data_IF_611977689260
#
_entry.id   IF_611977689260
#
_cell.length_a   1.000
_cell.length_b   1.000
_cell.length_c   1.000
_cell.angle_alpha   90.00
_cell.angle_beta   90.00
_cell.angle_gamma   90.00
#
_symmetry.space_group_name_H-M   'P 1'
#
loop_
_entity.id
_entity.type
_entity.pdbx_description
1 polymer ?
#
# COMPACT_ATOMS: atom_id res chain seq x y z
N UNK A 1 14.28 23.73 28.00
CA UNK A 1 13.67 24.56 27.37
C UNK A 1 13.08 24.33 26.21
N UNK A 2 11.66 24.27 25.87
CA UNK A 2 10.76 24.04 25.00
C UNK A 2 10.83 25.28 24.39
N UNK A 3 11.68 25.41 23.54
CA UNK A 3 11.13 26.40 22.30
C UNK A 3 9.32 26.11 21.57
N UNK A 4 8.75 27.57 21.62
CA UNK A 4 7.29 27.59 21.64
C UNK A 4 7.71 27.67 19.89
N UNK A 5 6.96 26.53 19.35
CA UNK A 5 7.16 26.91 17.84
C UNK A 5 6.17 27.83 17.78
N UNK A 6 6.73 28.75 17.04
CA UNK A 6 6.02 30.28 16.44
C UNK A 6 4.77 29.30 15.07
N UNK A 7 3.77 29.87 15.54
CA UNK A 7 2.80 29.85 14.45
C UNK A 7 3.09 30.00 13.30
N UNK A 8 2.99 29.25 11.89
CA UNK A 8 3.77 29.52 10.58
C UNK A 8 2.62 31.05 10.00
N UNK A 9 2.64 32.07 9.94
CA UNK A 9 1.93 33.29 9.04
C UNK A 9 1.73 32.36 7.61
N UNK A 10 0.56 33.12 7.20
CA UNK A 10 0.04 33.19 5.60
C UNK A 10 1.64 33.53 4.84
N UNK A 11 1.47 33.34 4.00
CA UNK A 11 2.10 34.01 2.93
C UNK A 11 1.57 34.32 1.85
N UNK A 12 1.96 35.20 0.68
CA UNK A 12 1.28 35.69 -0.21
C UNK A 12 2.07 34.81 -1.73
N UNK A 13 1.84 34.96 -2.42
CA UNK A 13 2.66 33.92 -3.38
C UNK A 13 3.86 34.76 -3.46
N UNK A 14 4.23 35.94 -4.05
CA UNK A 14 4.80 36.89 -3.67
C UNK A 14 6.09 36.77 -2.67
N UNK A 15 5.62 36.55 -1.73
CA UNK A 15 6.00 36.85 -0.14
C UNK A 15 6.66 34.98 -0.16
N UNK A 16 6.15 33.87 -1.00
CA UNK A 16 6.52 32.20 -1.16
C UNK A 16 7.55 32.35 -1.90
N UNK A 17 7.51 33.20 -2.85
CA UNK A 17 8.98 33.31 -4.38
C UNK A 17 9.86 33.72 -3.51
N UNK A 18 10.11 35.18 -2.68
CA UNK A 18 10.96 35.55 -2.08
C UNK A 18 11.72 35.01 -0.96
N UNK A 19 10.68 33.91 -0.36
CA UNK A 19 11.25 33.29 0.87
C UNK A 19 11.75 31.90 0.35
N UNK A 20 11.41 31.77 -1.32
CA UNK A 20 12.49 30.29 -1.52
C UNK A 20 13.54 30.91 -2.14
N UNK A 21 13.89 32.02 -2.75
CA UNK A 21 14.84 32.32 -2.99
C UNK A 21 15.72 32.77 -2.06
N UNK A 22 15.51 33.22 -0.68
CA UNK A 22 16.35 33.58 0.26
C UNK A 22 16.89 32.41 0.95
N UNK A 23 15.69 31.29 1.15
CA UNK A 23 16.08 30.36 2.42
C UNK A 23 16.40 28.99 1.54
N UNK A 24 15.83 29.07 0.33
CA UNK A 24 15.88 27.43 -0.68
C UNK A 24 17.39 27.95 -2.03
N UNK A 25 17.24 29.09 -2.28
CA UNK A 25 18.29 29.53 -3.46
C UNK A 25 17.74 28.87 -4.53
N UNK A 26 16.06 28.76 -4.49
CA UNK A 26 15.15 28.73 -6.07
C UNK A 26 14.41 29.83 -6.31
N UNK A 27 14.81 30.16 -7.32
CA UNK A 27 14.22 31.34 -8.67
C UNK A 27 13.31 31.01 -9.12
N UNK A 28 11.86 31.31 -8.95
CA UNK A 28 10.79 31.63 -10.03
C UNK A 28 10.59 32.27 -10.53
N UNK A 29 10.30 31.92 -12.14
CA UNK A 29 10.23 32.94 -12.92
C UNK A 29 8.90 33.42 -12.76
N UNK A 30 8.31 34.32 -13.71
CA UNK A 30 7.08 34.75 -12.78
C UNK A 30 5.67 34.13 -13.75
N UNK A 31 6.23 33.48 -14.81
CA UNK A 31 5.36 32.37 -16.16
C UNK A 31 5.00 31.10 -14.53
N UNK A 32 6.17 30.88 -13.74
CA UNK A 32 5.55 29.72 -13.26
C UNK A 32 4.65 30.18 -11.86
N UNK A 33 4.76 31.25 -11.78
CA UNK A 33 4.14 31.64 -10.43
C UNK A 33 2.55 31.37 -10.34
N UNK A 34 2.00 30.76 -11.57
CA UNK A 34 0.63 29.96 -11.10
C UNK A 34 0.74 28.64 -10.15
N UNK A 35 1.34 27.64 -10.38
CA UNK A 35 1.76 26.69 -10.49
C UNK A 35 1.34 26.83 -8.22
N UNK A 36 1.81 27.72 -7.90
CA UNK A 36 1.32 28.08 -6.36
C UNK A 36 -0.28 28.17 -5.80
N UNK A 37 -0.99 28.77 -7.42
CA UNK A 37 -2.27 28.71 -6.89
C UNK A 37 -3.07 27.38 -7.46
N UNK A 38 -2.46 26.24 -7.71
CA UNK A 38 -2.77 25.18 -8.21
C UNK A 38 -2.42 23.91 -7.32
N UNK A 39 -0.89 24.09 -6.77
CA UNK A 39 -0.69 23.54 -5.25
C UNK A 39 -0.72 23.97 -4.32
N UNK A 40 -1.03 23.46 -2.93
CA UNK A 40 -0.09 23.99 -1.74
C UNK A 40 1.04 23.73 -1.56
N UNK A 41 1.77 24.90 -0.83
CA UNK A 41 3.34 25.45 -0.67
C UNK A 41 3.94 24.47 0.21
N UNK A 42 3.27 23.79 0.91
CA UNK A 42 3.86 22.47 1.93
C UNK A 42 3.77 21.57 0.87
N UNK A 43 2.71 20.59 0.31
CA UNK A 43 3.18 19.58 -0.89
C UNK A 43 3.76 19.74 -1.75
N UNK A 44 4.02 20.72 -1.99
CA UNK A 44 5.15 21.06 -3.59
C UNK A 44 6.32 20.82 -2.78
N UNK A 45 6.50 21.86 -1.94
CA UNK A 45 8.15 22.37 -1.88
C UNK A 45 8.51 21.04 -0.80
N UNK A 46 8.18 20.98 0.21
CA UNK A 46 8.53 20.23 1.30
C UNK A 46 9.40 18.91 1.51
N UNK A 47 8.34 18.10 0.58
CA UNK A 47 8.40 16.68 0.33
C UNK A 47 10.38 16.66 -0.63
N UNK A 48 10.50 17.42 -1.49
CA UNK A 48 11.43 17.47 -2.63
C UNK A 48 12.81 18.37 -2.05
N UNK A 49 12.64 19.72 -1.23
CA UNK A 49 13.50 20.62 -0.38
C UNK A 49 14.88 19.64 -0.89
N UNK A 50 14.65 18.43 -0.90
CA UNK A 50 16.27 17.65 -0.30
C UNK A 50 16.83 17.59 -1.35
N UNK A 51 16.10 17.39 -2.32
CA UNK A 51 17.11 17.83 -4.04
C UNK A 51 17.76 18.83 -3.97
N UNK A 52 17.38 20.09 -3.80
CA UNK A 52 18.23 21.51 -3.53
C UNK A 52 19.33 21.05 -2.55
N UNK A 53 19.07 20.83 -1.67
CA UNK A 53 20.31 20.80 -0.20
C UNK A 53 21.75 20.44 -0.87
N UNK A 54 22.51 21.09 -0.20
CA UNK A 54 24.31 21.03 -0.22
C UNK A 54 24.68 19.57 0.62
N UNK A 55 23.79 19.47 1.04
CA UNK A 55 24.13 18.87 2.79
C UNK A 55 23.42 18.98 4.18
N UNK A 56 23.33 18.49 5.50
CA UNK A 56 22.94 19.38 6.32
C UNK A 56 24.12 19.79 7.31
N UNK A 57 24.16 20.80 7.93
CA UNK A 57 24.20 21.48 9.07
C UNK A 57 24.53 20.49 10.42
N UNK A 58 25.31 21.07 11.55
CA UNK A 58 25.58 20.46 12.66
C UNK A 58 24.27 20.51 13.51
N UNK A 59 23.32 21.29 13.33
CA UNK A 59 21.73 21.25 13.94
C UNK A 59 21.32 19.96 12.61
N UNK A 60 21.40 19.62 11.62
CA UNK A 60 20.26 19.09 10.68
C UNK A 60 19.22 19.30 9.96
N UNK A 61 19.89 20.50 9.89
CA UNK A 61 19.04 21.78 8.85
C UNK A 61 19.74 21.30 7.07
N UNK A 62 18.74 21.67 6.09
CA UNK A 62 19.15 21.37 4.88
C UNK A 62 20.09 22.72 5.07
N UNK A 63 21.30 22.55 4.14
CA UNK A 63 21.84 23.92 3.37
C UNK A 63 21.55 23.78 2.00
N UNK A 64 21.21 25.02 1.20
CA UNK A 64 21.22 25.77 0.01
C UNK A 64 22.54 26.64 -0.46
N UNK A 65 23.27 26.00 -1.14
CA UNK A 65 24.25 26.88 -1.36
C UNK A 65 24.46 27.26 -3.16
N UNK A 66 23.61 26.71 -3.63
CA UNK A 66 23.52 26.64 -5.62
C UNK A 66 22.28 27.15 -5.67
N UNK A 67 21.95 28.08 -6.73
CA UNK A 67 21.20 28.35 -7.30
C UNK A 67 20.54 27.06 -8.09
N UNK A 68 18.75 27.35 -7.91
CA UNK A 68 18.13 26.02 -8.86
C UNK A 68 17.03 27.08 -9.46
N UNK A 69 16.59 26.93 -10.63
CA UNK A 69 15.09 27.12 -11.58
C UNK A 69 14.62 26.30 -10.78
N UNK A 70 12.90 26.60 -10.76
CA UNK A 70 12.08 26.53 -10.37
C UNK A 70 11.38 25.21 -10.81
N UNK A 71 11.71 25.48 -12.46
CA UNK A 71 11.35 24.43 -13.49
C UNK A 71 12.24 22.76 -12.68
N UNK A 72 13.32 22.90 -12.41
CA UNK A 72 13.71 21.78 -11.98
C UNK A 72 12.88 21.51 -10.94
N UNK A 73 12.18 21.75 -9.79
CA UNK A 73 11.53 21.18 -9.21
C UNK A 73 10.07 20.72 -9.44
N UNK A 74 9.35 21.34 -10.37
CA UNK A 74 8.22 20.99 -11.43
C UNK A 74 8.72 19.79 -12.23
N UNK A 75 9.58 19.58 -12.86
CA UNK A 75 10.00 18.86 -13.24
C UNK A 75 10.10 17.28 -12.60
N UNK A 76 10.87 17.50 -11.49
CA UNK A 76 10.68 16.04 -10.02
C UNK A 76 9.13 15.90 -9.77
N UNK A 77 8.04 16.67 -9.50
CA UNK A 77 7.07 16.58 -9.53
C UNK A 77 5.59 15.77 -10.74
N UNK A 78 6.50 16.49 -11.74
CA UNK A 78 5.92 15.63 -12.64
C UNK A 78 6.06 14.47 -12.96
N UNK A 79 7.08 13.80 -12.70
CA UNK A 79 7.81 12.47 -12.37
C UNK A 79 7.55 11.79 -11.34
N UNK A 80 6.94 12.19 -10.23
CA UNK A 80 6.59 11.73 -9.47
C UNK A 80 5.26 11.37 -9.44
N UNK A 81 4.01 12.56 -10.32
CA UNK A 81 2.81 12.24 -10.32
C UNK A 81 2.99 11.19 -11.72
N UNK A 82 3.60 11.17 -12.83
CA UNK A 82 3.08 9.95 -13.41
C UNK A 82 3.48 8.74 -13.28
N UNK A 83 4.40 8.67 -11.86
CA UNK A 83 5.19 7.02 -11.57
C UNK A 83 4.06 7.28 -10.42
N UNK A 84 3.33 7.77 -9.59
CA UNK A 84 2.03 7.93 -8.86
C UNK A 84 0.70 7.22 -9.74
N UNK A 85 0.28 7.68 -10.86
CA UNK A 85 -0.80 7.37 -11.98
C UNK A 85 -0.21 6.32 -12.33
N UNK A 86 1.17 5.45 -12.80
CA UNK A 86 1.19 3.96 -13.19
C UNK A 86 1.28 3.54 -11.75
N UNK A 87 1.66 3.29 -10.69
CA UNK A 87 1.63 2.91 -9.46
C UNK A 87 0.14 2.29 -9.33
N UNK A 88 -0.81 3.14 -8.94
CA UNK A 88 -1.53 3.31 -8.72
C UNK A 88 -2.73 1.78 -9.77
N UNK A 89 -2.48 2.58 -11.04
CA UNK A 89 -2.28 1.04 -11.95
C UNK A 89 -2.28 0.04 -11.45
N UNK A 90 -0.73 -0.36 -11.47
CA UNK A 90 -0.40 -1.71 -11.14
C UNK A 90 -0.19 -2.59 -9.69
N UNK A 91 -0.74 -1.30 -8.43
CA UNK A 91 -1.55 -2.12 -7.09
C UNK A 91 -3.52 -2.12 -7.41
N UNK A 92 -3.56 -1.80 -8.63
CA UNK A 92 -5.00 -2.12 -8.31
C UNK A 92 -5.45 -3.57 -9.18
N UNK A 93 -4.61 -4.02 -10.15
CA UNK A 93 -4.18 -4.98 -10.58
C UNK A 93 -3.86 -6.29 -9.66
N UNK A 94 -3.05 -5.71 -8.78
CA UNK A 94 -2.31 -6.82 -7.77
C UNK A 94 -3.22 -7.26 -6.63
N UNK A 95 -3.97 -6.08 -6.37
CA UNK A 95 -5.49 -5.90 -5.36
C UNK A 95 -6.39 -6.74 -5.75
N UNK A 96 -6.43 -6.77 -6.91
CA UNK A 96 -7.38 -7.56 -7.89
C UNK A 96 -6.94 -9.06 -8.03
N UNK A 97 -5.91 -9.33 -7.97
CA UNK A 97 -5.24 -10.92 -8.45
C UNK A 97 -5.41 -11.32 -7.17
N UNK A 98 -4.31 -10.45 -6.12
CA UNK A 98 -4.33 -10.95 -4.63
C UNK A 98 -5.98 -11.04 -4.39
N UNK A 99 -7.38 -10.85 -4.30
CA UNK A 99 -8.55 -11.10 -4.23
C UNK A 99 -8.91 -12.38 -4.19
N UNK A 100 -8.90 -12.12 -5.78
CA UNK A 100 -9.50 -13.88 -6.25
C UNK A 100 -8.24 -14.74 -5.76
N UNK A 101 -7.15 -15.01 -5.56
CA UNK A 101 -6.12 -15.77 -4.94
C UNK A 101 -6.57 -16.48 -3.56
N UNK A 102 -6.61 -15.73 -2.55
CA UNK A 102 -6.79 -15.54 -1.15
C UNK A 102 -8.08 -16.06 -1.10
N UNK A 103 -9.69 -15.86 -1.88
CA UNK A 103 -10.75 -16.38 -1.94
C UNK A 103 -10.86 -17.69 -2.98
N UNK A 104 -10.13 -17.82 -3.42
CA UNK A 104 -9.95 -19.37 -4.24
C UNK A 104 -9.72 -20.22 -3.26
N UNK A 105 -8.84 -19.81 -1.99
CA UNK A 105 -8.18 -20.67 -1.22
C UNK A 105 -8.77 -21.12 -0.13
N UNK A 106 -9.66 -19.73 0.20
CA UNK A 106 -10.67 -19.88 1.41
C UNK A 106 -12.14 -20.88 0.55
N UNK A 107 -12.59 -21.03 -0.51
CA UNK A 107 -13.09 -21.46 -0.99
C UNK A 107 -13.16 -23.02 -1.23
N UNK A 108 -11.62 -23.51 -1.48
CA UNK A 108 -11.21 -24.78 -1.40
C UNK A 108 -11.49 -25.60 0.07
N UNK A 109 -11.15 -25.22 1.03
CA UNK A 109 -12.06 -25.16 2.48
C UNK A 109 -13.09 -26.20 2.73
N UNK A 110 -14.33 -25.42 1.27
CA UNK A 110 -15.52 -25.97 1.81
C UNK A 110 -15.80 -26.79 0.72
N UNK A 111 -15.17 -27.08 -0.67
CA UNK A 111 -15.37 -28.01 -1.81
C UNK A 111 -16.00 -29.04 -0.96
N UNK A 112 -15.64 -29.76 0.03
CA UNK A 112 -15.85 -30.93 0.53
C UNK A 112 -16.96 -30.93 1.56
N UNK A 113 -17.37 -30.06 0.98
CA UNK A 113 -19.32 -29.74 2.80
C UNK A 113 -19.93 -29.85 2.10
N UNK A 114 -20.73 -31.21 2.72
CA UNK A 114 -21.76 -31.69 2.15
C UNK A 114 -22.99 -30.83 2.06
N UNK A 115 -22.84 -29.97 2.92
CA UNK A 115 -24.00 -29.00 3.35
C UNK A 115 -23.41 -27.68 2.23
N UNK A 116 -22.43 -27.86 1.53
CA UNK A 116 -22.34 -26.87 0.54
C UNK A 116 -22.58 -27.43 -0.67
N UNK A 117 -22.44 -28.76 -0.78
CA UNK A 117 -23.21 -28.78 -2.20
C UNK A 117 -24.25 -29.42 -2.91
N UNK A 118 -25.49 -29.18 -1.36
CA UNK A 118 -26.91 -29.10 -1.13
C UNK A 118 -27.19 -27.81 -1.59
N UNK A 119 -26.66 -26.63 -1.44
CA UNK A 119 -26.85 -25.23 -1.47
C UNK A 119 -25.65 -24.99 -1.83
N UNK A 120 -25.14 -24.07 -2.86
CA UNK A 120 -24.49 -23.81 -4.48
C UNK A 120 -24.02 -22.64 -3.58
N UNK A 121 -24.00 -21.94 -2.94
CA UNK A 121 -24.25 -20.42 -2.12
C UNK A 121 -22.73 -20.44 -1.45
N UNK A 122 -22.19 -21.55 -1.00
CA UNK A 122 -21.42 -21.45 -0.02
C UNK A 122 -21.50 -20.58 1.75
N UNK A 123 -22.52 -20.52 2.30
CA UNK A 123 -22.54 -19.81 2.85
C UNK A 123 -22.50 -20.15 4.53
N UNK A 124 -22.03 -21.50 4.12
CA UNK A 124 -21.92 -22.49 5.86
C UNK A 124 -20.47 -21.29 6.67
N UNK A 125 -19.84 -20.49 6.28
CA UNK A 125 -18.71 -19.34 6.61
C UNK A 125 -19.64 -18.70 7.77
N UNK A 126 -20.62 -18.33 7.28
CA UNK A 126 -20.87 -17.38 7.85
C UNK A 126 -21.38 -17.87 9.93
N UNK A 127 -21.82 -19.30 9.54
CA UNK A 127 -22.56 -19.98 10.55
C UNK A 127 -20.98 -20.24 11.73
N UNK A 128 -20.11 -20.47 11.23
CA UNK A 128 -18.80 -21.09 11.45
C UNK A 128 -18.12 -19.49 12.35
N UNK A 129 -18.19 -18.38 11.18
CA UNK A 129 -17.94 -17.23 11.85
C UNK A 129 -18.87 -16.64 13.24
N UNK A 130 -19.74 -16.87 12.97
CA UNK A 130 -20.77 -16.49 14.30
C UNK A 130 -20.55 -17.19 15.07
N UNK A 131 -20.57 -18.47 15.38
CA UNK A 131 -20.14 -19.53 16.80
C UNK A 131 -18.89 -19.28 17.24
N UNK A 132 -17.96 -18.71 16.15
CA UNK A 132 -16.62 -18.01 16.78
C UNK A 132 -16.71 -17.08 17.37
N UNK A 133 -17.19 -15.80 16.93
CA UNK A 133 -17.37 -14.54 17.62
C UNK A 133 -18.17 -14.96 19.28
N UNK A 134 -19.47 -15.41 19.17
CA UNK A 134 -19.94 -16.01 20.29
C UNK A 134 -19.53 -16.45 21.29
N UNK A 135 -18.58 -17.77 20.43
CA UNK A 135 -18.32 -18.80 22.13
C UNK A 135 -16.75 -18.78 21.76
N UNK A 136 -16.18 -18.02 20.74
CA UNK A 136 -14.32 -17.98 20.96
C UNK A 136 -14.04 -19.23 20.65
N UNK A 137 -14.44 -20.52 20.86
CA UNK A 137 -14.00 -22.14 20.43
C UNK A 137 -13.48 -22.65 19.46
N UNK A 138 -14.09 -22.40 18.27
CA UNK A 138 -13.81 -23.18 17.02
C UNK A 138 -13.48 -21.96 15.98
N UNK A 139 -12.29 -21.71 15.61
CA UNK A 139 -12.02 -20.81 14.32
C UNK A 139 -12.71 -21.27 13.08
N UNK A 140 -13.41 -20.50 11.95
CA UNK A 140 -13.84 -20.68 10.73
C UNK A 140 -12.73 -22.19 9.94
N UNK A 141 -13.37 -22.43 9.03
CA UNK A 141 -12.11 -23.59 8.38
C UNK A 141 -11.55 -23.24 7.94
N UNK A 142 -11.40 -21.86 6.79
CA UNK A 142 -10.26 -21.21 6.57
C UNK A 142 -9.09 -20.75 7.27
N UNK A 143 -9.33 -20.44 8.82
CA UNK A 143 -8.20 -20.28 9.90
C UNK A 143 -7.51 -21.45 10.02
N UNK A 144 -5.90 -20.90 9.78
CA UNK A 144 -5.21 -21.54 10.28
C UNK A 144 -4.67 -21.11 11.60
N UNK A 145 -3.69 -21.84 12.27
CA UNK A 145 -2.96 -21.67 13.61
C UNK A 145 -1.93 -20.05 13.45
N UNK A 146 -2.61 -19.05 13.17
CA UNK A 146 -2.93 -17.70 13.29
C UNK A 146 -1.32 -17.53 14.05
N UNK A 147 -1.07 -17.39 15.03
CA UNK A 147 -0.31 -17.43 16.32
C UNK A 147 1.48 -17.13 15.76
N UNK A 148 1.41 -18.95 14.50
CA UNK A 148 2.71 -18.55 14.65
C UNK A 148 3.74 -18.17 13.75
N UNK A 149 3.06 -17.13 12.59
CA UNK A 149 3.68 -16.73 11.57
C UNK A 149 3.30 -15.15 12.09
N UNK A 150 2.65 -14.14 12.71
CA UNK A 150 2.70 -13.28 13.88
C UNK A 150 3.75 -13.22 14.89
N UNK A 151 3.35 -14.29 15.41
CA UNK A 151 4.65 -14.46 16.67
C UNK A 151 6.10 -13.98 15.98
N UNK A 152 6.49 -14.69 15.30
CA UNK A 152 7.65 -14.62 13.94
C UNK A 152 7.86 -13.20 13.53
N UNK A 153 6.79 -12.39 13.38
CA UNK A 153 6.74 -10.95 12.97
C UNK A 153 6.83 -9.93 13.83
N UNK A 154 6.16 -10.25 15.32
CA UNK A 154 6.24 -9.50 16.07
C UNK A 154 7.47 -9.98 16.81
N UNK A 155 8.07 -10.54 16.79
CA UNK A 155 9.18 -10.77 18.03
C UNK A 155 9.98 -9.83 17.57
N UNK A 156 10.23 -9.50 16.32
CA UNK A 156 11.01 -8.45 16.16
C UNK A 156 10.58 -7.38 16.91
N UNK A 157 9.40 -6.92 17.74
CA UNK A 157 9.00 -5.78 18.38
C UNK A 157 8.86 -6.13 19.69
N UNK A 158 9.43 -5.63 20.52
CA UNK A 158 9.59 -5.91 21.85
C UNK A 158 8.27 -5.51 22.85
N UNK A 159 7.20 -5.84 22.50
CA UNK A 159 5.67 -5.37 23.16
C UNK A 159 5.04 -6.86 23.10
N UNK A 160 5.01 -6.79 24.58
CA UNK A 160 3.99 -8.16 24.84
C UNK A 160 2.24 -7.67 24.84
N UNK A 161 1.97 -6.31 24.24
CA UNK A 161 0.25 -5.76 24.01
C UNK A 161 0.10 -6.54 22.65
N UNK A 162 1.17 -6.75 21.95
CA UNK A 162 0.81 -7.63 20.43
C UNK A 162 -0.46 -8.38 20.08
N UNK A 163 -0.03 -9.76 21.45
CA UNK A 163 -1.01 -10.89 21.36
C UNK A 163 -2.72 -10.38 21.05
N UNK A 164 -2.79 -9.61 22.37
CA UNK A 164 -4.14 -9.08 22.51
C UNK A 164 -4.96 -8.12 21.66
N UNK A 165 -3.65 -7.45 20.75
CA UNK A 165 -3.96 -6.62 19.63
C UNK A 165 -4.33 -7.63 18.58
N UNK A 166 -3.73 -8.81 17.82
CA UNK A 166 -4.00 -9.36 16.97
C UNK A 166 -5.26 -10.10 17.14
N UNK A 167 -5.73 -10.62 18.38
CA UNK A 167 -6.61 -11.53 18.29
C UNK A 167 -8.02 -10.12 18.33
N UNK A 168 -7.76 -9.26 18.45
CA UNK A 168 -8.97 -8.19 18.34
C UNK A 168 -9.09 -8.05 16.88
N UNK A 169 -7.74 -7.65 15.85
CA UNK A 169 -7.53 -7.11 14.42
C UNK A 169 -8.43 -8.63 14.01
N UNK A 170 -8.45 -9.92 14.42
CA UNK A 170 -9.03 -11.09 13.77
C UNK A 170 -10.43 -11.25 13.96
N UNK A 171 -10.89 -10.89 15.77
CA UNK A 171 -12.48 -11.00 15.87
C UNK A 171 -13.21 -9.49 14.99
N UNK A 172 -12.29 -8.12 14.71
CA UNK A 172 -13.29 -7.39 13.72
C UNK A 172 -13.21 -7.55 12.39
N UNK A 173 -11.81 -8.43 11.89
CA UNK A 173 -12.41 -8.68 10.55
C UNK A 173 -13.60 -10.18 10.16
N UNK A 174 -13.01 -10.68 10.94
CA UNK A 174 -14.34 -11.95 10.67
C UNK A 174 -15.78 -10.97 11.40
N UNK A 175 -15.91 -10.21 12.22
CA UNK A 175 -17.13 -9.78 12.13
C UNK A 175 -17.68 -8.36 10.80
N UNK A 176 -16.47 -8.03 10.40
CA UNK A 176 -16.65 -7.36 9.41
C UNK A 176 -17.35 -8.49 7.95
N UNK A 177 -16.48 -9.33 7.78
CA UNK A 177 -16.74 -10.55 6.42
C UNK A 177 -18.38 -11.25 7.02
N UNK A 178 -18.48 -11.42 8.61
CA UNK A 178 -19.70 -11.39 8.65
C UNK A 178 -20.81 -10.48 8.53
N UNK A 179 -21.07 -9.19 8.51
CA UNK A 179 -21.19 -8.71 8.47
C UNK A 179 -21.72 -8.08 7.03
N UNK A 180 -20.75 -7.95 6.43
CA UNK A 180 -20.84 -7.88 4.48
C UNK A 180 -22.02 -9.06 4.03
N UNK A 181 -21.29 -10.64 4.91
CA UNK A 181 -21.92 -11.91 4.05
C UNK A 181 -23.67 -11.81 4.51
N UNK A 182 -23.94 -11.46 5.89
CA UNK A 182 -25.13 -11.45 6.34
C UNK A 182 -26.16 -10.13 6.07
N UNK A 183 -25.30 -8.58 6.00
CA UNK A 183 -26.10 -7.59 6.31
C UNK A 183 -26.53 -7.46 7.61
N UNK A 184 -26.00 -8.19 8.58
CA UNK A 184 -26.80 -7.63 9.63
C UNK A 184 -25.44 -7.97 10.68
N UNK A 185 -25.49 -7.44 11.94
CA UNK A 185 -24.21 -7.64 13.23
C UNK A 185 -24.67 -8.96 13.84
N UNK A 186 -23.47 -9.21 14.41
CA UNK A 186 -23.69 -10.75 14.91
C UNK A 186 -24.53 -11.39 15.72
N UNK A 187 -25.30 -9.97 16.76
CA UNK A 187 -26.31 -10.12 17.56
C UNK A 187 -27.71 -10.41 17.20
N UNK A 188 -27.79 -10.22 15.74
CA UNK A 188 -28.64 -10.32 14.70
C UNK A 188 -29.40 -8.73 14.83
N UNK A 189 -28.96 -7.50 15.20
CA UNK A 189 -29.50 -6.56 14.88
C UNK A 189 -28.97 -5.73 13.17
N UNK A 190 -29.51 -4.58 12.57
CA UNK A 190 -29.73 -4.82 11.56
C UNK A 190 -28.31 -3.19 11.17
N UNK A 191 -27.23 -3.62 10.45
CA UNK A 191 -26.42 -2.66 10.33
C UNK A 191 -27.14 -1.04 10.06
N UNK A 192 -26.67 -0.17 10.44
CA UNK A 192 -26.99 0.98 9.85
C UNK A 192 -26.76 1.61 8.94
N UNK A 193 -26.96 3.11 8.20
CA UNK A 193 -27.10 3.24 6.55
C UNK A 193 -25.21 3.39 6.57
N UNK A 194 -24.63 3.89 7.42
CA UNK A 194 -23.14 4.05 7.66
C UNK A 194 -22.31 2.80 7.28
N UNK A 195 -22.92 1.94 8.20
CA UNK A 195 -22.00 0.14 8.34
C UNK A 195 -22.65 -0.46 6.79
N UNK A 196 -23.67 -0.21 5.77
CA UNK A 196 -23.76 -0.87 4.78
C UNK A 196 -22.82 -1.04 3.96
N UNK A 197 -22.74 -2.19 3.52
CA UNK A 197 -21.78 -2.00 2.11
C UNK A 197 -22.24 -1.46 1.06
N UNK A 198 -21.49 -0.47 0.58
CA UNK A 198 -21.42 0.11 -0.72
C UNK A 198 -21.23 -0.56 -2.11
N UNK A 199 -20.67 -1.78 -1.83
CA UNK A 199 -20.28 -2.65 -3.34
C UNK A 199 -21.53 -3.02 -3.76
N UNK A 200 -21.85 -2.62 -5.05
CA UNK A 200 -23.16 -3.11 -5.51
C UNK A 200 -23.63 -4.62 -6.05
N UNK A 201 -22.15 -5.60 -5.78
CA UNK A 201 -22.23 -6.82 -6.15
C UNK A 201 -23.15 -7.42 -4.76
N UNK A 202 -22.48 -7.07 -3.35
CA UNK A 202 -22.87 -7.71 -2.07
C UNK A 202 -24.45 -6.99 -1.61
N UNK A 203 -24.79 -5.63 -2.06
CA UNK A 203 -25.73 -5.61 -2.05
C UNK A 203 -26.75 -6.30 -2.82
N UNK A 204 -26.45 -6.87 -4.31
CA UNK A 204 -27.65 -7.36 -4.82
C UNK A 204 -27.63 -8.61 -4.24
N UNK A 205 -26.62 -9.47 -3.40
CA UNK A 205 -26.54 -10.91 -3.09
C UNK A 205 -27.53 -10.70 -1.89
N UNK A 206 -27.52 -9.66 -0.94
CA UNK A 206 -28.52 -8.96 -0.06
C UNK A 206 -30.25 -9.21 -0.04
N UNK A 207 -30.31 -8.13 -1.44
CA UNK A 207 -31.36 -7.85 -1.95
C UNK A 207 -32.42 -9.71 -2.63
N UNK A 208 -31.47 -10.50 -2.50
CA UNK A 208 -32.27 -11.78 -3.12
C UNK A 208 -32.78 -12.41 -1.34
N UNK A 209 -33.87 -13.25 -1.98
CA UNK A 209 -34.33 -14.06 -0.81
C UNK A 209 -33.62 -14.81 0.67
N UNK A 210 -32.44 -14.73 -0.29
CA UNK A 210 -31.89 -15.70 0.81
C UNK A 210 -30.92 -14.95 1.77
N UNK A 211 -30.69 -13.35 1.19
CA UNK A 211 -29.95 -12.30 2.29
C UNK A 211 -28.93 -12.82 2.61
N UNK A 212 -27.85 -13.52 1.89
CA UNK A 212 -26.59 -14.45 2.11
C UNK A 212 -26.04 -14.03 1.15
N UNK A 213 -24.50 -13.44 1.25
CA UNK A 213 -23.72 -13.19 0.21
C UNK A 213 -22.64 -14.49 0.42
N UNK A 214 -22.43 -15.21 -0.92
CA UNK A 214 -21.23 -16.21 -0.92
C UNK A 214 -19.95 -15.96 -0.23
N UNK A 215 -19.38 -16.86 0.04
CA UNK A 215 -18.32 -16.34 0.22
C UNK A 215 -17.16 -16.36 -1.08
N UNK A 216 -17.10 -16.26 -2.40
CA UNK A 216 -16.27 -15.69 -3.25
C UNK A 216 -16.65 -14.11 -3.56
N UNK A 217 -17.86 -14.03 -3.07
CA UNK A 217 -18.02 -11.94 -3.44
C UNK A 217 -17.80 -11.18 -2.31
N UNK A 218 -17.50 -11.99 -1.40
CA UNK A 218 -17.18 -10.97 0.06
C UNK A 218 -15.59 -10.15 -0.27
N UNK A 219 -14.90 -11.14 -1.14
CA UNK A 219 -13.22 -9.70 -1.64
C UNK A 219 -13.66 -8.99 -1.84
N UNK A 220 -14.52 -8.35 -2.63
CA UNK A 220 -15.09 -7.25 -3.39
C UNK A 220 -15.49 -5.82 -2.65
N UNK A 221 -15.96 -6.60 -1.10
CA UNK A 221 -15.88 -5.46 -0.48
C UNK A 221 -14.89 -5.25 0.43
N UNK A 222 -13.62 -5.74 0.76
CA UNK A 222 -12.44 -5.61 1.21
C UNK A 222 -11.46 -4.76 0.99
N UNK A 223 -11.00 -4.27 2.02
CA UNK A 223 -9.82 -3.64 1.65
C UNK A 223 -8.25 -4.23 1.62
N UNK A 224 -7.51 -3.43 1.03
CA UNK A 224 -6.20 -4.31 1.18
C UNK A 224 -5.62 -4.92 2.05
N UNK A 225 -5.75 -3.85 3.31
CA UNK A 225 -5.51 -4.05 4.57
C UNK A 225 -6.07 -5.29 5.56
N UNK A 226 -7.36 -5.29 5.10
CA UNK A 226 -8.36 -6.57 5.62
C UNK A 226 -7.78 -7.64 4.24
N UNK A 227 -7.12 -7.74 3.50
CA UNK A 227 -7.27 -8.84 2.20
C UNK A 227 -5.60 -8.83 3.48
N UNK A 228 -4.67 -8.46 3.58
CA UNK A 228 -3.33 -8.34 4.10
C UNK A 228 -3.73 -9.70 5.95
N UNK A 229 -4.32 -9.23 6.33
CA UNK A 229 -4.82 -9.89 7.51
C UNK A 229 -5.34 -11.37 7.37
N UNK A 230 -6.01 -11.20 6.42
CA UNK A 230 -7.06 -12.27 6.11
C UNK A 230 -5.71 -13.18 5.46
N UNK A 231 -5.14 -12.94 4.53
CA UNK A 231 -3.65 -13.99 4.18
C UNK A 231 -3.42 -14.85 5.17
N UNK A 232 -2.85 -13.25 6.33
CA UNK A 232 -1.85 -13.95 7.80
C UNK A 232 -2.98 -14.86 8.43
N UNK A 233 -4.25 -14.52 8.14
CA UNK A 233 -5.05 -16.14 9.03
C UNK A 233 -5.22 -17.30 8.54
N UNK A 234 -4.56 -17.40 7.39
CA UNK A 234 -5.04 -18.81 6.76
C UNK A 234 -4.23 -19.43 7.24
N UNK A 235 -3.92 -20.69 6.88
CA UNK A 235 -2.88 -21.95 6.90
C UNK A 235 -1.86 -21.85 5.94
N UNK A 236 -1.12 -22.57 6.76
CA UNK A 236 0.75 -22.32 6.02
C UNK A 236 0.08 -22.75 4.51
N UNK A 237 -0.20 -24.20 4.48
CA UNK A 237 -0.47 -24.64 3.10
C UNK A 237 -1.11 -23.81 2.03
N UNK A 238 -2.32 -22.98 2.27
CA UNK A 238 -3.12 -22.11 1.87
C UNK A 238 -2.31 -20.80 1.25
N UNK A 239 -1.07 -19.98 2.24
CA UNK A 239 -0.64 -19.42 2.14
C UNK A 239 0.61 -19.50 1.36
N UNK A 240 0.71 -20.61 0.92
CA UNK A 240 2.49 -20.82 0.40
C UNK A 240 1.83 -20.75 -1.05
N UNK A 241 0.37 -21.27 -1.29
CA UNK A 241 -0.18 -21.39 -2.64
C UNK A 241 -0.59 -19.84 -3.09
N UNK A 242 -1.10 -19.19 -2.42
CA UNK A 242 -1.20 -18.15 -2.66
C UNK A 242 0.32 -17.26 -3.09
N UNK A 243 1.17 -17.28 -2.21
CA UNK A 243 2.65 -16.86 -2.53
C UNK A 243 2.92 -17.22 -4.10
N UNK A 244 3.00 -18.50 -3.99
CA UNK A 244 3.35 -19.43 -5.67
C UNK A 244 2.34 -18.69 -6.28
N UNK A 245 1.04 -18.73 -6.46
CA UNK A 245 0.50 -17.96 -7.14
C UNK A 245 0.55 -16.64 -7.92
N UNK A 246 0.90 -15.88 -6.87
CA UNK A 246 1.13 -14.46 -7.23
C UNK A 246 2.32 -14.32 -7.39
N UNK A 247 3.36 -15.25 -7.37
CA UNK A 247 4.77 -14.79 -8.45
C UNK A 247 4.64 -15.71 -9.48
N UNK A 248 3.89 -16.18 -9.70
CA UNK A 248 3.25 -16.52 -11.46
C UNK A 248 3.91 -17.22 -11.17
N UNK A 249 4.54 -18.63 -10.43
CA UNK A 249 5.58 -19.75 -10.26
C UNK A 249 4.54 -20.99 -9.73
N UNK A 250 4.74 -21.96 -10.56
CA UNK A 250 3.86 -23.37 -10.11
C UNK A 250 4.93 -24.26 -9.51
N UNK A 251 6.72 -23.65 -9.36
CA UNK A 251 7.81 -24.72 -9.68
C UNK A 251 8.64 -24.02 -8.44
N UNK A 252 8.24 -23.51 -7.70
CA UNK A 252 8.57 -22.54 -6.34
C UNK A 252 8.43 -23.23 -5.10
N UNK A 253 9.40 -23.99 -4.87
CA UNK A 253 9.43 -24.24 -3.29
C UNK A 253 9.49 -23.04 -2.04
N UNK A 254 7.83 -22.69 -1.63
CA UNK A 254 7.97 -21.44 -1.03
C UNK A 254 8.18 -22.10 0.38
N UNK A 255 8.79 -21.07 0.93
CA UNK A 255 9.19 -21.65 2.99
C UNK A 255 8.83 -20.77 3.44
N UNK A 256 8.50 -20.73 5.11
CA UNK A 256 7.92 -19.76 5.65
C UNK A 256 8.61 -18.28 5.88
N UNK A 257 9.98 -18.43 5.39
CA UNK A 257 10.64 -16.96 4.90
C UNK A 257 10.04 -15.99 3.80
N UNK A 258 9.42 -16.73 2.56
CA UNK A 258 8.80 -16.03 1.81
C UNK A 258 7.51 -15.60 1.97
N UNK A 259 6.53 -16.18 3.04
CA UNK A 259 5.27 -16.38 3.75
C UNK A 259 5.53 -14.98 4.49
N UNK A 260 6.81 -15.19 4.85
CA UNK A 260 6.37 -13.08 5.65
C UNK A 260 7.10 -11.99 4.61
N UNK A 261 7.95 -13.08 3.87
CA UNK A 261 8.40 -12.13 2.93
C UNK A 261 7.74 -10.89 2.35
N UNK A 262 6.57 -11.99 1.79
CA UNK A 262 4.86 -11.68 0.58
C UNK A 262 4.23 -10.91 1.72
N UNK A 263 3.99 -10.73 3.29
CA UNK A 263 2.94 -9.99 4.06
C UNK A 263 4.10 -8.75 4.17
N UNK A 264 5.22 -8.69 4.33
CA UNK A 264 5.89 -7.58 4.09
C UNK A 264 6.10 -6.19 2.97
N UNK A 265 5.41 -7.26 1.82
CA UNK A 265 5.55 -7.16 0.37
C UNK A 265 3.88 -6.06 0.42
N UNK A 266 2.99 -7.24 0.20
CA UNK A 266 1.81 -6.57 0.42
C UNK A 266 1.79 -4.92 1.97
N UNK A 267 2.48 -5.26 2.93
CA UNK A 267 2.34 -3.53 3.53
C UNK A 267 3.02 -2.38 3.01
N UNK A 268 3.98 -2.73 2.19
CA UNK A 268 4.86 -1.94 1.33
C UNK A 268 3.46 -1.33 0.10
N UNK A 269 3.02 -2.44 -0.27
CA UNK A 269 2.06 -1.91 -1.84
C UNK A 269 0.68 -1.33 -1.25
N UNK A 270 0.55 -1.39 0.34
CA UNK A 270 -0.40 -0.84 1.13
C UNK A 270 -0.16 0.28 1.26
N UNK A 271 0.94 1.16 1.83
CA UNK A 271 1.37 2.08 2.40
C UNK A 271 1.36 2.85 0.92
N UNK A 272 1.77 2.98 0.16
CA UNK A 272 2.05 3.25 -1.21
C UNK A 272 0.68 4.27 -1.78
N UNK A 273 0.05 2.73 -1.74
CA UNK A 273 -1.55 2.78 -1.87
C UNK A 273 -2.16 3.83 -1.18
N UNK A 274 -1.95 3.93 -0.24
CA UNK A 274 -2.37 5.36 0.78
C UNK A 274 -1.88 6.33 0.29
N UNK A 275 -0.70 6.25 0.40
CA UNK A 275 -0.06 7.85 -0.67
C UNK A 275 -0.89 8.45 -1.34
N UNK A 276 -0.95 7.75 -2.40
CA UNK A 276 -1.34 8.16 -3.87
C UNK A 276 -2.93 8.33 -3.21
N UNK A 277 -3.44 7.52 -2.90
CA UNK A 277 -4.72 8.03 -2.27
C UNK A 277 -5.55 9.13 -2.04
N UNK A 278 -4.15 9.61 -1.17
CA UNK A 278 -4.45 11.24 -0.67
C UNK A 278 -3.90 12.16 -1.46
N UNK A 279 -3.45 11.96 -2.80
CA UNK A 279 -2.66 12.51 -3.50
C UNK A 279 -1.15 13.03 -2.70
N UNK A 280 -0.70 12.44 -2.13
CA UNK A 280 0.66 12.81 -1.22
C UNK A 280 1.88 12.41 -2.41
N UNK A 281 2.69 12.69 -2.11
CA UNK A 281 4.22 12.62 -2.86
C UNK A 281 4.82 11.25 -2.61
N UNK A 282 5.13 10.18 -3.64
CA UNK A 282 5.49 9.29 -3.29
C UNK A 282 6.90 8.99 -3.03
N UNK A 283 7.96 9.88 -4.14
CA UNK A 283 9.19 9.99 -4.23
C UNK A 283 9.58 10.08 -2.75
N UNK A 284 8.91 10.89 -1.39
CA UNK A 284 9.84 10.81 -0.46
C UNK A 284 9.48 9.55 0.39
N UNK A 285 8.59 8.74 -0.04
CA UNK A 285 8.43 7.69 0.45
C UNK A 285 9.60 6.67 -0.10
N UNK A 286 8.96 6.08 -1.27
CA UNK A 286 10.40 5.04 -1.58
C UNK A 286 11.68 5.71 -1.55
N UNK A 287 12.33 6.94 -1.09
CA UNK A 287 13.31 7.22 -0.97
C UNK A 287 14.02 6.62 0.63
N UNK A 288 12.55 7.21 1.49
CA UNK A 288 12.95 6.17 2.95
C UNK A 288 13.03 4.91 2.97
N UNK A 289 12.08 4.18 2.26
CA UNK A 289 12.46 2.45 2.18
C UNK A 289 13.34 2.28 1.14
N UNK A 290 14.00 2.38 0.86
CA UNK A 290 15.56 2.57 0.35
C UNK A 290 16.18 1.98 1.33
N UNK A 291 16.16 1.24 2.08
CA UNK A 291 17.54 0.79 3.08
C UNK A 291 19.05 0.16 2.59
N UNK A 292 19.00 -0.11 1.41
CA UNK A 292 20.10 -0.49 0.86
C UNK A 292 21.24 -0.16 0.27
N UNK A 293 22.58 -0.33 0.64
CA UNK A 293 23.42 0.40 -0.74
C UNK A 293 23.19 -0.03 -2.12
N UNK A 294 22.65 -0.81 -2.60
CA UNK A 294 22.07 -1.53 -3.65
C UNK A 294 20.83 -1.79 -3.61
N UNK A 295 20.07 -0.99 -4.63
CA UNK A 295 18.45 -0.70 -4.95
C UNK A 295 17.75 -2.58 -5.22
N UNK A 296 18.72 -3.28 -6.01
CA UNK A 296 17.93 -4.64 -6.16
C UNK A 296 18.21 -5.58 -4.86
N UNK A 297 18.54 -5.25 -4.44
CA UNK A 297 18.33 -5.88 -3.20
C UNK A 297 17.56 -5.26 -1.89
N UNK A 298 16.88 -4.19 -2.46
CA UNK A 298 15.99 -3.42 -1.15
C UNK A 298 14.90 -3.85 -1.36
N UNK A 299 14.26 -4.30 -0.34
CA UNK A 299 12.53 -4.69 -0.19
C UNK A 299 11.53 -3.73 -1.17
N UNK A 300 11.76 -2.44 -1.40
CA UNK A 300 11.27 -1.70 -2.19
C UNK A 300 10.92 -2.33 -3.56
N UNK A 301 12.59 -2.48 -3.96
CA UNK A 301 12.96 -3.18 -5.81
C UNK A 301 12.25 -4.44 -5.93
N UNK A 302 11.85 -4.95 -4.79
CA UNK A 302 11.55 -6.43 -4.68
C UNK A 302 9.75 -6.63 -4.61
N UNK A 303 9.58 -6.13 -3.65
CA UNK A 303 8.14 -4.90 -4.06
C UNK A 303 7.37 -4.55 -5.53
N UNK A 304 8.38 -3.84 -5.89
CA UNK A 304 7.90 -2.89 -7.50
C UNK A 304 8.18 -4.38 -8.50
N UNK A 305 8.94 -5.30 -8.03
CA UNK A 305 8.97 -6.57 -9.04
C UNK A 305 7.72 -7.19 -8.76
N UNK A 306 7.36 -7.36 -7.90
CA UNK A 306 5.84 -8.21 -7.66
C UNK A 306 5.00 -7.59 -7.83
N UNK A 307 4.44 -5.89 -8.32
CA UNK A 307 3.44 -5.27 -9.17
C UNK A 307 3.92 -5.88 -10.63
N UNK A 308 4.61 -5.91 -11.02
CA UNK A 308 5.33 -5.64 -12.83
C UNK A 308 6.20 -6.88 -12.73
N UNK A 309 6.14 -7.31 -13.29
CA UNK A 309 7.68 -8.16 -13.83
C UNK A 309 8.73 -7.31 -14.66
N UNK A 310 8.15 -6.13 -15.63
CA UNK A 310 8.69 -5.35 -16.24
C UNK A 310 9.86 -4.50 -15.46
N UNK A 311 9.79 -4.35 -14.39
CA UNK A 311 10.72 -3.95 -12.82
C UNK A 311 11.64 -4.34 -13.01
N UNK A 312 11.81 -5.83 -13.42
CA UNK A 312 12.40 -6.78 -13.68
C UNK A 312 13.83 -6.87 -14.68
N UNK A 313 13.51 -5.94 -15.86
CA UNK A 313 14.22 -5.93 -16.83
C UNK A 313 14.50 -4.28 -16.73
N UNK A 314 14.45 -3.48 -16.36
CA UNK A 314 15.06 -2.16 -15.63
C UNK A 314 16.54 -2.17 -15.15
N UNK A 315 17.54 -3.04 -16.16
CA UNK A 315 18.44 -2.69 -15.44
C UNK A 315 19.26 -1.27 -14.84
N UNK A 316 19.33 -0.75 -13.70
CA UNK A 316 19.97 0.37 -13.15
C UNK A 316 21.44 0.70 -13.57
N UNK A 317 22.23 0.13 -14.51
CA UNK A 317 23.35 0.60 -14.94
C UNK A 317 22.80 1.21 -15.73
N UNK A 318 21.72 1.11 -16.73
CA UNK A 318 21.37 2.04 -17.92
C UNK A 318 20.51 3.17 -17.00
N UNK A 319 20.22 3.40 -16.13
CA UNK A 319 19.75 4.43 -15.52
C UNK A 319 20.46 6.00 -16.20
N UNK A 320 20.81 6.59 -16.86
CA UNK A 320 21.25 7.81 -17.15
C UNK A 320 20.05 8.88 -17.35
N UNK A 321 19.63 9.61 -16.70
CA UNK A 321 18.85 10.51 -16.00
C UNK A 321 19.32 11.97 -16.90
N UNK A 322 19.14 12.36 -18.18
CA UNK A 322 19.55 13.26 -18.67
C UNK A 322 18.72 15.09 -17.64
N UNK A 323 18.73 14.50 -16.39
CA UNK A 323 18.55 15.60 -15.35
C UNK A 323 19.88 15.99 -14.83
N UNK A 324 20.10 17.40 -14.99
CA UNK A 324 21.53 17.98 -14.58
C UNK A 324 20.89 18.68 -13.04
N UNK A 325 21.00 17.71 -12.15
CA UNK A 325 20.75 17.62 -10.80
C UNK A 325 21.95 17.62 -10.44
N UNK A 326 22.95 17.78 -10.49
CA UNK A 326 24.21 17.49 -9.95
C UNK A 326 25.00 17.53 -8.44
N UNK A 327 23.43 18.27 -7.52
CA UNK A 327 23.40 18.20 -6.29
C UNK A 327 22.87 17.12 -5.14
N UNK A 328 22.43 16.60 -5.68
CA UNK A 328 21.58 15.49 -5.06
C UNK A 328 22.12 13.96 -4.87
N UNK A 329 21.87 13.53 -3.48
CA UNK A 329 22.14 12.81 -2.95
C UNK A 329 22.01 11.58 -3.78
N UNK A 330 23.12 10.64 -4.22
CA UNK A 330 23.24 9.29 -5.07
C UNK A 330 21.66 8.81 -4.79
N UNK A 331 21.27 8.70 -3.64
CA UNK A 331 20.23 7.51 -2.99
C UNK A 331 19.20 8.09 -3.46
N UNK A 332 18.59 9.56 -3.79
CA UNK A 332 17.72 10.20 -3.90
C UNK A 332 17.57 10.57 -5.89
N UNK A 333 18.55 10.63 -6.63
CA UNK A 333 18.96 10.36 -7.90
C UNK A 333 18.65 9.00 -8.48
N UNK A 334 19.18 8.08 -8.03
CA UNK A 334 18.57 6.45 -8.34
C UNK A 334 17.05 5.97 -8.19
N UNK A 335 16.40 6.97 -7.36
CA UNK A 335 15.12 6.38 -7.66
C UNK A 335 14.33 7.64 -8.44
N UNK A 336 14.98 8.34 -8.62
CA UNK A 336 14.51 9.37 -9.70
C UNK A 336 14.66 8.99 -11.02
N UNK A 337 15.58 8.49 -11.49
CA UNK A 337 16.20 8.09 -12.46
C UNK A 337 15.09 6.63 -12.81
N UNK A 338 15.33 5.47 -11.88
CA UNK A 338 14.17 4.54 -12.16
C UNK A 338 13.06 5.06 -12.56
N UNK A 339 12.16 6.04 -11.53
CA UNK A 339 10.62 6.36 -11.75
C UNK A 339 10.66 6.80 -13.29
N UNK A 340 11.80 8.19 -13.79
CA UNK A 340 11.69 8.01 -14.43
C UNK A 340 11.64 7.36 -16.17
N UNK A 341 12.54 6.46 -16.42
CA UNK A 341 12.96 4.93 -16.83
C UNK A 341 11.65 4.52 -17.07
N UNK A 342 10.99 4.09 -16.17
CA UNK A 342 9.83 3.15 -15.57
C UNK A 342 8.65 3.67 -16.45
N UNK A 343 8.29 5.28 -16.40
CA UNK A 343 7.63 5.82 -17.05
C UNK A 343 7.81 5.73 -18.60
N UNK A 344 8.84 6.38 -19.10
CA UNK A 344 9.53 6.02 -20.18
C UNK A 344 8.96 4.92 -21.26
N UNK A 345 9.52 3.65 -20.48
CA UNK A 345 9.51 2.45 -21.10
C UNK A 345 8.12 1.59 -21.08
N UNK A 346 7.11 2.80 -20.23
CA UNK A 346 5.63 2.00 -20.40
C UNK A 346 4.87 2.85 -21.47
N UNK A 347 5.35 4.60 -21.15
CA UNK A 347 4.23 5.03 -22.63
C UNK A 347 4.78 4.61 -24.04
N UNK A 348 6.35 4.12 -24.14
CA UNK A 348 7.00 3.58 -25.63
C UNK A 348 5.82 2.28 -25.80
N UNK A 349 5.37 1.71 -24.93
CA UNK A 349 4.34 1.03 -25.34
C UNK A 349 3.07 0.82 -25.93
N UNK A 350 2.80 2.12 -26.14
CA UNK A 350 1.27 2.99 -25.90
C UNK A 350 1.65 3.22 -27.81
N UNK A 351 2.77 3.86 -27.55
CA UNK A 351 3.38 4.20 -29.59
C UNK A 351 3.52 2.91 -30.36
#
# INVERSE_FOLDING_TARGET
MNEKREIKTYRSIDEMVEYLYKSKKIIVDDEDKHYFSERNYISMINPYKQFFSTGRNNKGKLIYKKEHNFKELINIIKIDDEFSKLMYEKIGLFEKKLKVVVFNEMCLKYVNCEDCSKDKTCTIYLKEIKEFLENGVTCPRFCGNYFYIYEKIARNSTDKKNDTYNLERKRDLLEHIYQIGKGEHVNGSKLDEIEKCKNKLVLHYLSKETKKVPLWIVPNALTLGELQTLFLMLDTVSQKRIVAAMKNSNKLKIDNKDIISFSGHIELIRQMRNIINHYEPLLPFLISEMTSKKIEDSKLFITLKLLDEQFSKIEISDLKADMDVNSVNSKSKRILDFMFQTIKENNSKFL
#
